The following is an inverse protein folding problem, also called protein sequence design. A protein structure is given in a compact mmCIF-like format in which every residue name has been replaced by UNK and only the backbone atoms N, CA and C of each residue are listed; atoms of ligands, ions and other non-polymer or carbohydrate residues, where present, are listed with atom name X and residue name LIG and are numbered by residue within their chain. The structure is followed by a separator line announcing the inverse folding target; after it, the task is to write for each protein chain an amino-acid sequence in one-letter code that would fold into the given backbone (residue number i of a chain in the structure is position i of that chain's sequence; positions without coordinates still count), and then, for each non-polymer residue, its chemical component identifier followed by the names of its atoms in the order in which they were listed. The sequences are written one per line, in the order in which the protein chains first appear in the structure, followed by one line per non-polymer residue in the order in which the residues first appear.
data_IF_131392178140
#
_entry.id   IF_131392178140
#
_cell.length_a   1.000
_cell.length_b   1.000
_cell.length_c   1.000
_cell.angle_alpha   90.00
_cell.angle_beta   90.00
_cell.angle_gamma   90.00
#
_symmetry.space_group_name_H-M   'P 1'
#
loop_
_entity.id
_entity.type
_entity.pdbx_description
1 polymer ?
#
# COMPACT_ATOMS: atom_id res chain seq x y z
N UNK A 1 6.46 20.46 4.75
CA UNK A 1 5.52 19.15 5.02
C UNK A 1 6.64 17.99 4.93
N UNK A 2 7.09 17.10 6.50
CA UNK A 2 7.50 15.89 5.74
C UNK A 2 6.82 15.17 5.32
N UNK A 3 7.52 14.66 3.99
CA UNK A 3 6.83 13.40 2.80
C UNK A 3 6.78 12.35 3.63
N UNK A 4 5.83 12.15 3.96
CA UNK A 4 6.10 10.14 4.28
C UNK A 4 5.72 9.22 3.17
N UNK A 5 6.85 8.51 3.35
CA UNK A 5 7.13 7.39 2.21
C UNK A 5 5.84 6.48 2.71
N UNK A 6 5.59 5.37 1.80
CA UNK A 6 4.44 4.95 2.18
C UNK A 6 4.99 3.32 3.23
N UNK A 7 6.52 3.24 3.47
CA UNK A 7 7.38 2.77 4.47
C UNK A 7 7.09 3.36 5.63
N UNK A 8 7.58 4.45 5.09
CA UNK A 8 7.25 5.37 6.97
C UNK A 8 6.01 5.92 7.23
N UNK A 9 4.62 5.51 7.14
CA UNK A 9 3.51 5.53 7.20
C UNK A 9 3.23 4.24 7.62
N UNK A 10 3.85 3.09 7.52
CA UNK A 10 3.86 1.82 7.93
C UNK A 10 4.75 1.32 9.12
N UNK A 11 5.79 2.15 9.08
CA UNK A 11 6.74 2.07 10.10
C UNK A 11 5.62 2.85 11.25
N UNK A 12 5.32 4.08 11.06
CA UNK A 12 4.98 5.23 12.23
C UNK A 12 3.80 4.42 12.64
N UNK A 13 2.54 3.26 12.05
CA UNK A 13 1.47 2.63 12.57
C UNK A 13 1.48 1.44 13.06
N UNK A 14 2.62 0.55 12.20
CA UNK A 14 3.12 -0.36 13.18
C UNK A 14 4.41 -0.71 13.85
N UNK A 15 5.12 0.17 14.39
CA UNK A 15 6.23 0.15 14.86
C UNK A 15 6.21 -0.67 16.73
N UNK A 16 5.18 -0.46 16.85
CA UNK A 16 4.65 -0.76 18.56
C UNK A 16 3.76 -2.13 18.41
N UNK A 17 3.52 -3.09 16.57
CA UNK A 17 2.84 -4.12 16.92
C UNK A 17 2.97 -5.28 17.42
N UNK A 18 4.02 -5.05 17.55
CA UNK A 18 5.22 -6.75 18.40
C UNK A 18 5.95 -6.12 19.78
N UNK A 19 5.32 -6.30 20.94
CA UNK A 19 6.14 -6.05 21.92
C UNK A 19 7.20 -7.26 22.39
N UNK A 20 8.15 -6.41 22.45
CA UNK A 20 9.36 -6.84 23.07
C UNK A 20 10.02 -6.98 21.90
N UNK A 21 9.91 -6.54 20.65
CA UNK A 21 10.53 -6.24 19.17
C UNK A 21 10.45 -4.77 18.53
N UNK A 22 11.78 -4.83 17.87
CA UNK A 22 11.79 -3.70 17.42
C UNK A 22 11.83 -3.63 15.59
N UNK A 23 11.03 -2.78 15.01
CA UNK A 23 10.78 -2.75 13.46
C UNK A 23 11.93 -2.53 12.79
N UNK A 24 12.89 -3.67 12.34
CA UNK A 24 14.29 -3.43 12.08
C UNK A 24 13.97 -2.92 10.63
N UNK A 25 12.89 -3.31 9.59
CA UNK A 25 13.00 -3.28 8.49
C UNK A 25 11.74 -3.29 7.29
N UNK A 26 11.29 -2.95 6.61
CA UNK A 26 10.55 -3.22 5.23
C UNK A 26 10.94 -3.76 4.44
N UNK A 27 10.35 -5.17 3.81
CA UNK A 27 10.63 -5.51 2.60
C UNK A 27 9.60 -5.50 1.24
N UNK A 28 9.87 -5.38 0.12
CA UNK A 28 9.23 -5.45 -1.01
C UNK A 28 9.10 -6.71 -1.39
N UNK A 29 7.15 -7.74 -0.60
CA UNK A 29 7.59 -8.87 -1.27
C UNK A 29 6.03 -9.27 -2.11
N UNK A 30 5.83 -10.09 -2.80
CA UNK A 30 5.30 -10.51 -3.31
C UNK A 30 4.38 -12.17 -3.16
N UNK A 31 3.04 -11.46 -2.85
CA UNK A 31 1.83 -12.53 -2.46
C UNK A 31 1.47 -14.06 -3.57
N UNK A 32 1.89 -14.86 -4.16
CA UNK A 32 1.37 -15.25 -5.06
C UNK A 32 -0.02 -15.47 -4.98
N UNK A 33 -0.41 -15.20 -6.49
CA UNK A 33 -1.96 -15.63 -6.88
C UNK A 33 -2.33 -15.67 -7.79
N UNK A 34 -3.63 -16.51 -8.19
CA UNK A 34 -4.28 -16.85 -9.08
C UNK A 34 -5.29 -15.88 -9.80
N UNK A 35 -5.55 -16.07 -10.86
CA UNK A 35 -6.39 -15.34 -11.88
C UNK A 35 -7.84 -16.03 -12.10
N UNK A 36 -8.95 -16.00 -11.57
CA UNK A 36 -9.73 -17.28 -11.53
C UNK A 36 -11.48 -16.41 -12.24
N UNK A 37 -11.64 -17.33 -13.91
CA UNK A 37 -12.92 -16.64 -13.69
C UNK A 37 -13.68 -18.04 -13.80
N UNK A 38 -14.99 -18.13 -12.67
CA UNK A 38 -15.62 -18.70 -12.34
C UNK A 38 -16.65 -18.33 -12.75
N UNK A 39 -17.46 -18.97 -13.80
CA UNK A 39 -18.68 -19.37 -14.24
C UNK A 39 -19.80 -19.84 -12.93
N UNK A 40 -20.66 -18.96 -12.62
CA UNK A 40 -21.38 -19.32 -11.71
C UNK A 40 -22.95 -19.30 -11.85
N UNK A 41 -24.14 -19.74 -11.34
CA UNK A 41 -25.12 -19.56 -11.22
C UNK A 41 -25.82 -18.65 -10.07
N UNK A 42 -26.18 -17.61 -10.38
CA UNK A 42 -25.96 -16.60 -9.71
C UNK A 42 -28.14 -15.89 -9.31
N UNK A 43 -28.10 -15.52 -8.08
CA UNK A 43 -29.69 -15.26 -8.03
C UNK A 43 -29.35 -13.73 -7.79
N UNK A 44 -30.56 -12.56 -8.52
CA UNK A 44 -29.88 -11.49 -8.20
C UNK A 44 -31.13 -11.18 -6.94
N UNK A 45 -31.35 -10.48 -6.19
CA UNK A 45 -32.45 -10.27 -5.08
C UNK A 45 -33.22 -9.65 -5.41
N UNK A 46 -34.41 -9.71 -4.72
CA UNK A 46 -35.29 -8.80 -5.49
C UNK A 46 -35.70 -7.33 -5.19
N UNK A 47 -35.75 -6.48 -6.61
CA UNK A 47 -35.18 -4.97 -6.23
C UNK A 47 -36.94 -4.63 -5.79
N UNK A 48 -37.86 -4.75 -5.15
CA UNK A 48 -39.12 -4.65 -5.01
C UNK A 48 -39.03 -5.13 -3.17
N UNK A 49 -39.07 -4.36 -2.29
CA UNK A 49 -39.82 -4.80 -0.66
C UNK A 49 -41.09 -5.72 -0.50
N UNK A 50 -40.42 -6.87 0.31
CA UNK A 50 -41.31 -7.90 -0.04
C UNK A 50 -42.63 -7.96 0.22
N UNK A 51 -43.29 -7.01 1.12
CA UNK A 51 -44.45 -6.17 1.32
C UNK A 51 -45.21 -6.33 0.10
N UNK A 52 -44.63 -4.97 -0.86
CA UNK A 52 -44.76 -4.71 -2.34
C UNK A 52 -45.25 -5.58 -2.81
N UNK A 53 -44.52 -6.76 -3.31
CA UNK A 53 -44.04 -8.16 -4.19
C UNK A 53 -45.48 -8.17 -3.68
N UNK A 54 -45.58 -9.20 -2.17
CA UNK A 54 -47.12 -9.54 -2.40
C UNK A 54 -48.39 -8.60 -1.98
N UNK A 55 -48.34 -7.49 -2.11
CA UNK A 55 -49.74 -6.44 -2.30
C UNK A 55 -49.87 -6.86 -3.82
N UNK A 56 -48.53 -6.60 -4.78
CA UNK A 56 -48.97 -6.25 -6.38
C UNK A 56 -49.56 -7.69 -6.44
N UNK A 57 -48.58 -9.23 -6.20
CA UNK A 57 -49.06 -10.33 -6.37
C UNK A 57 -50.86 -10.77 -5.66
N UNK A 58 -50.66 -10.09 -4.96
CA UNK A 58 -52.45 -10.52 -4.27
C UNK A 58 -53.36 -9.61 -5.28
N UNK A 59 -52.99 -8.57 -5.67
CA UNK A 59 -54.09 -7.62 -7.09
C UNK A 59 -54.30 -7.85 -7.98
N UNK A 60 -52.72 -9.14 -8.37
CA UNK A 60 -52.64 -9.45 -9.66
C UNK A 60 -53.57 -10.81 -10.01
N UNK A 61 -53.96 -11.26 -8.50
CA UNK A 61 -55.02 -12.32 -8.17
C UNK A 61 -56.29 -12.37 -8.33
N UNK A 62 -56.52 -10.74 -8.31
CA UNK A 62 -58.25 -10.17 -8.21
C UNK A 62 -58.05 -9.79 -6.63
N UNK A 63 -57.50 -9.83 -5.88
CA UNK A 63 -57.63 -9.54 -4.42
C UNK A 63 -57.26 -7.74 -4.35
N UNK A 64 -58.60 -7.55 -4.53
CA UNK A 64 -58.35 -5.61 -4.72
C UNK A 64 -58.71 -4.82 -3.39
N UNK A 65 -59.54 -6.30 -2.02
CA UNK A 65 -59.46 -5.13 -1.23
C UNK A 65 -58.49 -5.03 -0.16
N UNK A 66 -57.90 -3.90 0.22
CA UNK A 66 -57.05 -3.62 1.13
C UNK A 66 -57.16 -4.58 2.51
N UNK A 67 -58.40 -4.74 2.97
CA UNK A 67 -58.90 -5.36 4.25
C UNK A 67 -58.63 -6.87 3.93
N UNK A 68 -59.06 -7.42 2.98
CA UNK A 68 -58.90 -8.89 2.49
C UNK A 68 -57.12 -9.46 2.34
N UNK A 69 -56.68 -8.00 1.88
CA UNK A 69 -55.31 -8.13 1.76
C UNK A 69 -54.46 -8.41 3.14
N UNK A 70 -55.09 -7.28 4.19
CA UNK A 70 -54.26 -7.58 5.76
C UNK A 70 -54.93 -8.51 6.33
N UNK A 71 -55.90 -9.27 5.88
CA UNK A 71 -56.56 -10.51 6.62
C UNK A 71 -55.24 -11.51 5.87
N UNK A 72 -55.16 -11.91 4.76
CA UNK A 72 -54.56 -12.95 4.35
C UNK A 72 -52.84 -12.95 4.93
N UNK A 73 -52.45 -11.60 4.46
CA UNK A 73 -51.26 -11.50 5.34
C UNK A 73 -51.11 -11.60 6.66
N UNK A 74 -52.21 -11.73 7.39
CA UNK A 74 -51.87 -11.31 9.22
C UNK A 74 -51.24 -10.39 9.74
N UNK A 75 -51.02 -9.26 8.55
CA UNK A 75 -50.76 -8.16 9.06
C UNK A 75 -51.64 -6.62 9.29
N UNK A 76 -50.87 -5.97 10.42
CA UNK A 76 -51.79 -4.91 10.73
C UNK A 76 -51.98 -4.09 9.51
N UNK A 77 -53.61 -3.47 9.11
CA UNK A 77 -53.85 -2.19 8.21
C UNK A 77 -53.41 -1.43 7.89
N UNK A 78 -52.54 -0.89 9.09
CA UNK A 78 -51.81 0.24 8.64
C UNK A 78 -50.53 0.04 8.28
N UNK A 79 -50.27 -0.92 8.22
CA UNK A 79 -48.59 -1.49 7.44
C UNK A 79 -49.53 -1.95 6.00
N UNK A 80 -50.16 -2.30 5.63
CA UNK A 80 -50.69 -2.77 4.23
C UNK A 80 -51.06 -1.33 3.77
N UNK A 81 -51.64 -0.45 4.30
CA UNK A 81 -52.05 1.03 4.02
C UNK A 81 -50.62 1.55 3.17
N UNK A 82 -49.98 1.27 4.41
CA UNK A 82 -48.55 2.13 3.81
C UNK A 82 -47.63 1.45 2.67
N UNK A 83 -47.45 0.48 2.24
CA UNK A 83 -47.65 -0.37 1.31
C UNK A 83 -48.01 0.09 0.36
N UNK A 84 -49.60 -0.40 0.43
CA UNK A 84 -50.48 0.40 -0.90
C UNK A 84 -50.07 1.60 -1.45
N UNK A 85 -49.79 2.67 0.19
CA UNK A 85 -49.91 4.51 -0.70
C UNK A 85 -48.50 4.36 -1.60
N UNK A 86 -47.52 3.53 -0.94
CA UNK A 86 -46.01 3.53 -1.76
C UNK A 86 -46.53 3.14 -3.18
N UNK A 87 -47.03 1.69 -3.43
CA UNK A 87 -47.21 1.67 -4.12
C UNK A 87 -48.08 2.80 -5.43
N UNK A 88 -48.94 3.34 -4.91
CA UNK A 88 -49.40 4.38 -5.81
C UNK A 88 -48.53 5.32 -5.77
N UNK A 89 -47.54 5.99 -5.43
CA UNK A 89 -46.58 6.97 -5.39
C UNK A 89 -45.67 6.45 -6.53
N UNK A 90 -45.48 5.36 -7.04
CA UNK A 90 -44.57 4.74 -7.99
C UNK A 90 -45.09 4.25 -8.99
N UNK A 91 -46.68 4.56 -9.17
CA UNK A 91 -47.90 4.16 -10.11
C UNK A 91 -47.89 2.67 -10.60
N UNK A 92 -47.39 1.77 -9.28
CA UNK A 92 -47.59 0.60 -9.60
C UNK A 92 -49.42 -0.10 -9.39
N UNK A 93 -49.90 0.65 -8.62
CA UNK A 93 -51.62 1.03 -8.40
C UNK A 93 -52.28 1.96 -8.60
N UNK A 94 -53.33 1.57 -8.90
CA UNK A 94 -54.31 2.40 -9.06
C UNK A 94 -55.66 2.50 -8.40
N UNK A 95 -56.39 3.15 -8.35
CA UNK A 95 -57.93 2.84 -7.70
C UNK A 95 -59.25 2.61 -8.64
N UNK A 96 -59.65 1.07 -8.40
CA UNK A 96 -60.55 0.54 -9.62
C UNK A 96 -62.30 0.59 -8.97
N UNK A 97 -62.85 -0.05 -9.78
CA UNK A 97 -64.28 0.38 -9.25
C UNK A 97 -64.46 -0.77 -8.38
N UNK A 98 -65.61 0.13 -6.73
CA UNK A 98 -65.73 -1.28 -6.13
C UNK A 98 -65.99 -2.41 -6.48
N UNK A 99 -65.54 -3.76 -5.65
CA UNK A 99 -65.67 -4.63 -5.97
C UNK A 99 -66.18 -5.55 -5.35
N UNK A 100 -66.47 -5.17 -3.88
CA UNK A 100 -66.84 -5.63 -2.37
C UNK A 100 -68.39 -4.67 -2.13
N UNK A 101 -69.89 -5.15 -2.22
CA UNK A 101 -70.98 -4.95 -1.97
C UNK A 101 -71.07 -3.90 -0.71
N UNK A 102 -70.64 -4.70 0.46
CA UNK A 102 -70.59 -4.14 1.57
C UNK A 102 -69.85 -3.21 2.44
N UNK A 103 -68.59 -2.34 1.48
CA UNK A 103 -67.82 -1.47 1.78
C UNK A 103 -67.80 -0.50 0.36
N UNK A 104 -68.52 0.89 0.26
CA UNK A 104 -68.04 1.18 -0.71
C UNK A 104 -66.54 2.29 -1.08
N UNK A 105 -65.94 1.36 -0.95
CA UNK A 105 -64.18 1.76 -1.09
C UNK A 105 -63.84 1.68 -2.08
N UNK A 106 -63.17 2.27 -2.96
CA UNK A 106 -62.54 2.18 -4.37
C UNK A 106 -61.81 0.99 -4.55
N UNK A 107 -61.78 -0.01 -5.02
CA UNK A 107 -60.97 -1.13 -5.38
C UNK A 107 -59.79 -1.28 -5.73
N UNK A 108 -58.51 -2.07 -5.43
CA UNK A 108 -57.30 -1.71 -6.14
C UNK A 108 -56.98 -2.37 -7.11
N UNK A 109 -56.06 -2.01 -8.45
CA UNK A 109 -55.86 -2.40 -9.30
C UNK A 109 -54.36 -2.16 -9.93
N UNK A 110 -54.00 -3.31 -10.45
CA UNK A 110 -52.52 -2.80 -11.07
C UNK A 110 -52.71 -1.65 -12.25
N UNK A 111 -51.73 -0.76 -12.40
CA UNK A 111 -51.58 -0.19 -13.69
C UNK A 111 -50.53 -1.04 -14.86
N UNK A 112 -50.35 -0.48 -15.85
CA UNK A 112 -49.47 -1.14 -16.99
C UNK A 112 -48.17 -1.61 -16.71
N UNK A 113 -47.54 -0.15 -16.00
CA UNK A 113 -46.21 -0.32 -15.09
C UNK A 113 -46.60 -1.86 -13.77
N UNK A 114 -47.22 -1.45 -13.27
CA UNK A 114 -47.56 -2.34 -11.68
C UNK A 114 -47.87 -3.77 -11.88
N UNK A 115 -48.48 -4.32 -13.46
CA UNK A 115 -48.13 -5.49 -14.06
C UNK A 115 -47.20 -5.95 -14.61
N UNK A 116 -46.24 -5.17 -14.87
CA UNK A 116 -44.59 -5.36 -15.43
C UNK A 116 -44.10 -5.19 -14.04
N UNK A 117 -44.21 -4.82 -13.49
CA UNK A 117 -43.50 -4.82 -12.02
C UNK A 117 -43.84 -6.16 -11.10
N UNK A 118 -45.21 -6.60 -11.06
CA UNK A 118 -45.51 -7.53 -10.35
C UNK A 118 -45.02 -9.32 -10.88
N UNK A 119 -44.90 -9.00 -12.38
CA UNK A 119 -44.29 -10.20 -13.12
C UNK A 119 -43.15 -9.98 -12.87
N UNK A 120 -42.12 -9.12 -13.10
CA UNK A 120 -41.02 -8.81 -13.16
C UNK A 120 -40.21 -9.57 -12.04
N UNK A 121 -40.94 -8.66 -10.43
CA UNK A 121 -40.99 -9.74 -9.09
C UNK A 121 -41.03 -11.08 -8.81
N UNK A 122 -41.88 -11.35 -9.57
CA UNK A 122 -42.29 -12.59 -9.63
C UNK A 122 -41.31 -13.98 -10.27
N UNK A 123 -40.24 -13.34 -11.38
CA UNK A 123 -39.65 -14.12 -11.97
C UNK A 123 -37.94 -13.93 -11.20
N UNK A 124 -38.44 -14.57 -10.46
CA UNK A 124 -36.62 -15.04 -9.86
C UNK A 124 -35.95 -16.16 -11.07
N UNK A 125 -35.34 -15.65 -11.53
CA UNK A 125 -34.66 -16.39 -12.69
C UNK A 125 -33.15 -16.42 -12.60
N UNK A 126 -32.53 -18.10 -12.11
CA UNK A 126 -31.20 -17.53 -12.32
C UNK A 126 -30.55 -17.42 -13.30
N UNK A 127 -29.90 -16.71 -12.98
CA UNK A 127 -28.71 -16.02 -14.61
C UNK A 127 -27.01 -16.87 -14.55
N UNK A 128 -26.67 -17.30 -15.42
CA UNK A 128 -25.35 -17.25 -15.30
C UNK A 128 -24.52 -15.95 -15.33
N UNK A 129 -23.51 -15.67 -14.59
CA UNK A 129 -22.70 -15.00 -14.54
C UNK A 129 -21.34 -15.46 -14.58
N UNK A 130 -20.27 -14.75 -15.25
CA UNK A 130 -18.96 -14.74 -15.49
C UNK A 130 -18.48 -13.81 -14.39
N UNK A 131 -17.70 -14.58 -12.79
CA UNK A 131 -16.93 -13.89 -11.76
C UNK A 131 -15.66 -13.95 -12.32
N UNK A 132 -15.38 -12.77 -11.95
CA UNK A 132 -13.65 -12.64 -12.11
C UNK A 132 -13.24 -12.20 -10.54
N UNK A 133 -12.65 -13.49 -10.09
CA UNK A 133 -11.74 -13.75 -8.76
C UNK A 133 -10.41 -13.32 -8.50
N UNK A 134 -9.78 -13.19 -7.54
CA UNK A 134 -8.16 -12.87 -7.33
C UNK A 134 -8.40 -14.03 -6.33
N UNK A 135 -7.53 -15.29 -6.51
CA UNK A 135 -7.09 -16.23 -5.64
C UNK A 135 -6.02 -16.33 -4.99
N UNK A 136 -5.73 -16.17 -3.09
CA UNK A 136 -5.19 -16.07 -2.51
C UNK A 136 -4.05 -17.61 -2.29
N UNK A 137 -2.71 -18.02 -3.26
CA UNK A 137 -2.16 -18.95 -3.10
C UNK A 137 -1.55 -19.34 -1.90
N UNK A 138 -1.35 -18.11 -0.92
CA UNK A 138 -0.35 -18.63 0.45
C UNK A 138 -1.76 -19.41 1.22
N UNK A 139 -2.86 -18.42 1.57
CA UNK A 139 -4.22 -18.47 2.02
C UNK A 139 -4.90 -19.60 1.46
N UNK A 140 -4.56 -20.29 0.27
CA UNK A 140 -5.30 -21.01 -0.28
C UNK A 140 -6.93 -20.32 -0.52
N UNK A 141 -7.41 -19.35 -0.54
CA UNK A 141 -8.63 -18.63 -0.49
C UNK A 141 -8.92 -17.18 -1.40
N UNK A 142 -10.23 -17.17 -2.02
CA UNK A 142 -10.33 -16.36 -3.03
C UNK A 142 -10.30 -15.16 -2.07
N UNK A 143 -10.06 -13.87 -2.52
CA UNK A 143 -9.71 -12.91 -1.80
C UNK A 143 -10.11 -11.42 -2.78
N UNK A 144 -10.59 -11.12 -1.84
CA UNK A 144 -11.34 -9.08 -2.26
C UNK A 144 -10.12 -8.49 -3.10
N UNK A 145 -9.11 -9.09 -3.49
CA UNK A 145 -7.83 -8.10 -4.31
C UNK A 145 -8.32 -7.57 -5.54
N UNK A 146 -8.05 -5.91 -5.82
CA UNK A 146 -8.07 -5.63 -7.35
C UNK A 146 -6.65 -6.36 -8.06
N UNK A 147 -7.78 -6.79 -9.16
CA UNK A 147 -6.73 -7.67 -10.22
C UNK A 147 -6.04 -6.77 -11.13
N UNK A 148 -6.12 -5.31 -11.08
CA UNK A 148 -5.06 -4.38 -11.10
C UNK A 148 -4.32 -4.09 -10.60
N UNK A 149 -4.19 -4.69 -9.29
CA UNK A 149 -2.70 -4.03 -8.87
C UNK A 149 -1.90 -5.56 -8.73
N UNK A 150 -2.32 -6.60 -9.56
CA UNK A 150 -1.25 -7.78 -9.34
C UNK A 150 0.20 -7.51 -10.93
N UNK A 151 1.20 -7.89 -10.70
CA UNK A 151 1.95 -8.17 -11.16
C UNK A 151 2.27 -9.25 -11.95
N UNK A 152 3.41 -9.59 -12.97
CA UNK A 152 3.40 -10.55 -13.64
C UNK A 152 4.85 -10.84 -12.91
N UNK A 153 4.95 -12.41 -12.31
CA UNK A 153 6.14 -12.84 -11.44
C UNK A 153 7.28 -12.37 -11.72
N UNK A 154 7.85 -12.31 -12.75
CA UNK A 154 9.15 -12.08 -14.18
C UNK A 154 9.51 -10.57 -13.65
N UNK A 155 8.40 -9.68 -13.30
CA UNK A 155 8.46 -8.46 -12.79
C UNK A 155 8.63 -8.20 -11.45
N UNK A 156 8.05 -8.65 -11.02
CA UNK A 156 8.56 -9.07 -9.69
C UNK A 156 10.25 -9.44 -9.03
N UNK A 157 10.49 -10.47 -9.84
CA UNK A 157 11.93 -10.81 -9.60
C UNK A 157 12.60 -9.82 -10.32
N UNK A 158 12.33 -8.74 -11.53
CA UNK A 158 13.13 -7.73 -11.57
C UNK A 158 13.24 -7.02 -10.25
N UNK A 159 11.88 -6.29 -9.99
CA UNK A 159 12.06 -5.58 -9.03
C UNK A 159 12.70 -5.46 -7.84
N UNK A 160 13.02 -7.28 -7.32
CA UNK A 160 13.85 -7.77 -6.24
C UNK A 160 12.66 -7.82 -5.18
N UNK A 161 11.73 -8.39 -5.47
CA UNK A 161 10.66 -8.52 -4.59
C UNK A 161 10.85 -10.16 -3.73
N UNK A 162 10.77 -10.34 -2.29
CA UNK A 162 10.84 -11.48 -1.96
C UNK A 162 9.83 -12.34 -2.10
N UNK A 163 9.73 -13.16 -2.75
CA UNK A 163 8.35 -14.59 -3.27
C UNK A 163 8.09 -14.94 -1.91
N UNK A 164 6.73 -14.40 -1.78
CA UNK A 164 5.77 -15.03 -0.40
C UNK A 164 6.06 -16.77 -0.82
N UNK A 165 5.78 -17.86 0.16
CA UNK A 165 5.17 -19.09 -0.30
C UNK A 165 3.86 -19.64 -0.50
N UNK A 166 3.53 -20.71 -1.06
CA UNK A 166 2.23 -20.99 -1.84
C UNK A 166 1.84 -22.03 -0.63
N UNK A 167 0.65 -22.06 -0.16
CA UNK A 167 0.34 -23.15 0.58
C UNK A 167 0.28 -24.76 -0.19
N UNK A 168 0.11 -24.75 -1.12
CA UNK A 168 0.69 -25.89 -2.15
C UNK A 168 0.84 -25.59 -3.82
N UNK A 169 1.65 -26.60 -4.41
CA UNK A 169 1.56 -26.75 -5.68
C UNK A 169 0.40 -27.11 -6.65
N UNK A 170 0.03 -26.14 -7.96
CA UNK A 170 -0.75 -26.75 -8.73
C UNK A 170 -2.07 -25.74 -9.03
N UNK A 171 -2.57 -25.83 -9.99
CA UNK A 171 -4.02 -25.43 -10.11
C UNK A 171 -4.84 -24.85 -9.25
N UNK A 172 -6.11 -23.85 -9.91
CA UNK A 172 -7.24 -23.98 -8.61
C UNK A 172 -7.98 -24.93 -8.74
N UNK A 173 -8.70 -26.17 -8.47
CA UNK A 173 -9.65 -26.83 -8.80
C UNK A 173 -11.32 -25.99 -8.14
N UNK A 174 -12.27 -26.44 -9.21
CA UNK A 174 -13.72 -26.28 -8.56
C UNK A 174 -13.93 -26.80 -7.60
N UNK A 175 -13.45 -27.35 -7.31
CA UNK A 175 -14.02 -27.77 -5.42
C UNK A 175 -13.30 -26.69 -4.31
N UNK A 176 -12.69 -25.63 -4.86
CA UNK A 176 -11.49 -24.79 -4.05
C UNK A 176 -12.29 -23.67 -3.61
N UNK A 177 -13.57 -23.38 -4.32
CA UNK A 177 -14.03 -21.83 -3.88
C UNK A 177 -15.82 -22.52 -3.99
N UNK A 178 -16.38 -22.32 -3.36
CA UNK A 178 -17.64 -22.32 -3.18
C UNK A 178 -18.81 -21.56 -3.15
N UNK A 179 -19.80 -21.50 -4.08
CA UNK A 179 -20.86 -20.48 -3.83
C UNK A 179 -20.62 -19.52 -2.39
N UNK A 180 -21.05 -19.97 -1.45
CA UNK A 180 -20.91 -19.15 -0.11
C UNK A 180 -19.12 -18.25 -0.16
N UNK A 181 -18.48 -18.71 -0.84
CA UNK A 181 -17.18 -17.78 -0.82
C UNK A 181 -17.74 -17.02 -1.60
N UNK A 182 -17.81 -16.85 -2.80
CA UNK A 182 -18.15 -15.84 -4.14
C UNK A 182 -19.17 -14.69 -3.44
N UNK A 183 -19.99 -15.36 -2.78
CA UNK A 183 -21.30 -14.54 -2.58
C UNK A 183 -20.95 -13.99 -0.78
N UNK A 184 -19.68 -14.00 -0.41
CA UNK A 184 -19.11 -13.42 0.61
C UNK A 184 -18.21 -12.09 0.68
N UNK A 185 -17.32 -12.92 -1.07
CA UNK A 185 -16.70 -11.50 -1.96
C UNK A 185 -17.22 -10.98 -2.12
N UNK A 186 -18.25 -10.85 -2.92
CA UNK A 186 -19.61 -10.06 -3.63
C UNK A 186 -19.77 -9.09 -2.40
N UNK A 187 -20.39 -9.31 -1.40
CA UNK A 187 -21.02 -7.97 0.15
C UNK A 187 -19.41 -7.33 0.12
N UNK A 188 -18.47 -8.44 0.63
CA UNK A 188 -17.43 -7.42 0.70
C UNK A 188 -16.92 -6.30 -0.27
N UNK A 189 -16.93 -6.31 -1.20
CA UNK A 189 -16.96 -5.68 -2.83
C UNK A 189 -18.20 -4.84 -2.80
N UNK A 190 -18.88 -4.51 -1.66
CA UNK A 190 -20.61 -3.68 -2.40
C UNK A 190 -21.69 -5.06 -2.60
N UNK A 191 -21.45 -5.46 -3.45
CA UNK A 191 -22.89 -5.99 -4.18
C UNK A 191 -23.51 -6.74 -3.14
N UNK A 192 -24.57 -6.46 -2.62
CA UNK A 192 -25.51 -7.23 -1.94
C UNK A 192 -26.69 -7.40 -2.39
N UNK A 193 -26.84 -7.16 -3.92
CA UNK A 193 -28.29 -7.80 -4.68
C UNK A 193 -27.96 -9.04 -5.30
N UNK A 194 -26.71 -9.68 -5.07
CA UNK A 194 -26.34 -10.91 -5.56
C UNK A 194 -26.30 -12.09 -4.52
N UNK A 195 -26.39 -13.50 -4.65
CA UNK A 195 -26.69 -14.42 -4.07
C UNK A 195 -26.14 -15.47 -5.43
N UNK A 196 -24.56 -15.89 -5.05
CA UNK A 196 -24.11 -16.84 -6.04
C UNK A 196 -25.08 -18.73 -4.83
N UNK A 197 -25.63 -19.37 -5.99
CA UNK A 197 -26.17 -20.73 -6.10
C UNK A 197 -25.19 -21.87 -6.04
N UNK A 198 -24.57 -21.75 -7.06
CA UNK A 198 -23.86 -23.05 -7.19
C UNK A 198 -22.39 -22.51 -8.53
N UNK A 199 -21.45 -22.67 -8.31
CA UNK A 199 -20.20 -22.58 -9.11
C UNK A 199 -20.07 -23.73 -9.85
N UNK A 200 -20.64 -23.69 -12.00
CA UNK A 200 -20.65 -24.59 -12.71
C UNK A 200 -19.08 -24.58 -12.80
N UNK A 201 -18.15 -24.18 -13.20
CA UNK A 201 -17.10 -24.32 -13.44
C UNK A 201 -15.70 -23.17 -13.50
N UNK A 202 -14.12 -23.12 -12.85
CA UNK A 202 -13.20 -22.17 -12.87
C UNK A 202 -12.38 -22.44 -13.72
N UNK A 203 -12.08 -21.14 -14.35
CA UNK A 203 -10.92 -20.89 -15.23
C UNK A 203 -9.76 -20.48 -14.76
N UNK A 204 -8.72 -20.82 -14.48
CA UNK A 204 -7.51 -20.08 -14.23
C UNK A 204 -6.55 -19.45 -15.32
N UNK A 205 -6.24 -18.67 -15.06
CA UNK A 205 -5.20 -17.79 -16.09
C UNK A 205 -3.81 -18.22 -16.01
N UNK A 206 -3.32 -18.97 -17.04
CA UNK A 206 -1.78 -19.34 -17.17
C UNK A 206 -1.05 -18.68 -16.78
N UNK A 207 -0.92 -17.55 -17.07
CA UNK A 207 0.33 -16.17 -16.46
C UNK A 207 0.26 -16.24 -15.09
N UNK A 208 1.85 -16.52 -15.00
CA UNK A 208 1.72 -16.84 -13.17
C UNK A 208 2.05 -14.96 -12.55
N UNK A 209 0.98 -14.61 -11.45
CA UNK A 209 0.67 -13.62 -11.37
C UNK A 209 0.84 -13.24 -9.67
N UNK A 210 1.87 -11.74 -9.04
CA UNK A 210 1.66 -11.75 -8.09
C UNK A 210 0.69 -10.35 -7.39
N UNK A 211 0.82 -10.46 -5.72
CA UNK A 211 -0.16 -9.43 -5.75
C UNK A 211 1.50 -8.78 -4.53
N UNK A 212 1.59 -7.26 -5.00
CA UNK A 212 2.49 -6.40 -3.97
C UNK A 212 2.29 -6.40 -2.62
N UNK A 213 2.98 -6.63 -1.67
CA UNK A 213 2.48 -6.35 -0.87
C UNK A 213 4.30 -6.14 0.22
N UNK A 214 3.80 -5.78 1.78
CA UNK A 214 5.07 -5.17 2.72
C UNK A 214 4.85 -6.54 3.40
N UNK A 215 6.29 -6.53 3.64
CA UNK A 215 6.88 -7.70 4.86
C UNK A 215 7.43 -7.05 5.53
N UNK A 216 6.80 -6.32 7.29
CA UNK A 216 7.76 -5.77 8.13
C UNK A 216 8.71 -6.92 8.77
N UNK A 217 9.73 -6.65 8.97
CA UNK A 217 10.35 -7.53 9.98
C UNK A 217 10.69 -6.92 11.49
N UNK A 218 10.66 -7.41 12.36
CA UNK A 218 10.86 -7.56 13.81
C UNK A 218 11.98 -7.90 14.37
N UNK A 219 12.71 -7.62 14.87
CA UNK A 219 13.90 -8.37 15.72
C UNK A 219 13.89 -7.93 17.54
N UNK A 220 14.28 -8.96 17.91
CA UNK A 220 14.64 -8.91 19.34
C UNK A 220 16.47 -8.53 19.27
N UNK A 221 16.80 -6.83 20.00
CA UNK A 221 17.84 -6.72 19.72
C UNK A 221 18.92 -7.99 21.07
N UNK A 222 18.57 -8.50 21.72
CA UNK A 222 19.09 -9.20 22.78
C UNK A 222 18.96 -11.03 22.75
N UNK A 223 17.39 -10.80 21.67
CA UNK A 223 16.96 -12.94 21.46
C UNK A 223 17.39 -13.71 20.10
N UNK A 224 17.96 -12.41 19.10
CA UNK A 224 18.27 -13.14 17.78
C UNK A 224 16.81 -14.10 17.27
N UNK A 225 15.91 -13.23 18.29
CA UNK A 225 14.26 -14.11 17.62
C UNK A 225 13.63 -12.82 16.53
N UNK A 226 13.29 -13.35 15.21
CA UNK A 226 12.65 -12.84 14.29
C UNK A 226 11.81 -12.89 13.42
N UNK A 227 10.43 -11.95 14.17
CA UNK A 227 9.34 -11.86 13.65
C UNK A 227 8.51 -11.18 12.56
N UNK A 228 7.75 -11.48 11.77
CA UNK A 228 7.08 -11.06 10.37
C UNK A 228 6.24 -10.19 10.65
N UNK A 229 5.33 -9.47 10.18
CA UNK A 229 4.06 -9.37 9.81
C UNK A 229 3.99 -8.61 7.96
N UNK A 230 3.19 -9.45 7.56
CA UNK A 230 2.85 -8.98 6.42
C UNK A 230 1.64 -7.88 6.18
N UNK A 231 1.51 -6.95 5.63
CA UNK A 231 0.96 -6.07 5.51
C UNK A 231 0.58 -6.10 3.85
N UNK A 232 -0.79 -6.12 3.58
CA UNK A 232 -1.96 -6.12 2.30
C UNK A 232 -2.78 -4.86 2.32
N UNK A 233 -2.33 -3.89 1.18
CA UNK A 233 -3.39 -3.00 1.06
C UNK A 233 -2.95 -2.18 2.27
N UNK A 234 -1.68 -2.02 3.08
CA UNK A 234 -1.49 -0.89 4.01
C UNK A 234 -2.10 -1.55 5.13
N UNK A 235 -2.75 -3.04 5.16
CA UNK A 235 -2.88 -3.39 6.71
C UNK A 235 -2.53 -4.50 7.29
N UNK A 236 -1.87 -4.90 8.61
CA UNK A 236 -1.37 -5.79 8.87
C UNK A 236 -2.50 -7.35 8.93
N UNK A 237 -2.04 -8.29 7.90
CA UNK A 237 -2.57 -9.08 7.89
C UNK A 237 -2.71 -10.48 8.83
N UNK A 238 -3.26 -10.82 10.27
CA UNK A 238 -2.70 -11.37 11.08
C UNK A 238 -2.82 -13.27 10.23
N UNK A 239 -3.78 -13.44 9.31
CA UNK A 239 -4.21 -14.95 8.66
C UNK A 239 -2.95 -15.15 7.79
N UNK A 240 -2.19 -14.16 7.05
CA UNK A 240 -0.79 -14.53 6.35
C UNK A 240 0.48 -14.49 7.30
N UNK A 241 0.42 -13.58 8.42
CA UNK A 241 0.98 -13.70 9.55
C UNK A 241 1.73 -14.86 10.14
N UNK A 242 0.18 -16.06 10.34
CA UNK A 242 0.24 -17.44 10.89
C UNK A 242 0.40 -18.14 9.50
N UNK A 243 0.24 -18.19 8.24
CA UNK A 243 0.39 -19.29 7.40
C UNK A 243 1.89 -18.71 7.05
N UNK A 244 2.61 -17.87 7.28
CA UNK A 244 4.02 -17.81 6.90
C UNK A 244 4.44 -18.40 8.11
N UNK A 245 4.68 -18.28 9.39
CA UNK A 245 4.79 -19.25 10.36
C UNK A 245 5.04 -20.21 10.22
N UNK A 246 3.44 -20.95 9.52
CA UNK A 246 3.65 -22.52 9.49
C UNK A 246 4.40 -22.63 8.35
N UNK A 247 5.14 -21.93 7.32
CA UNK A 247 6.19 -22.41 6.41
C UNK A 247 7.48 -21.67 6.43
N UNK A 248 7.54 -21.45 8.08
CA UNK A 248 9.08 -21.74 8.64
C UNK A 248 9.40 -20.04 8.77
N UNK A 249 8.98 -19.01 8.47
CA UNK A 249 8.91 -17.64 8.87
C UNK A 249 10.37 -16.95 8.14
N UNK A 250 10.74 -16.02 9.11
CA UNK A 250 11.70 -15.42 8.12
C UNK A 250 13.00 -16.71 7.98
N UNK A 251 13.32 -17.75 8.52
CA UNK A 251 14.17 -18.57 8.13
C UNK A 251 14.01 -19.11 6.79
N UNK A 252 12.67 -19.51 6.16
CA UNK A 252 12.39 -19.89 4.75
C UNK A 252 12.19 -18.93 3.88
N UNK A 253 12.75 -17.36 4.37
CA UNK A 253 12.77 -16.55 3.02
C UNK A 253 13.90 -15.76 3.13
N UNK A 254 14.84 -16.83 3.81
CA UNK A 254 16.61 -16.38 4.17
C UNK A 254 16.38 -15.11 4.77
N UNK A 255 15.62 -14.67 5.68
CA UNK A 255 16.06 -13.80 6.03
C UNK A 255 16.87 -13.09 7.09
N UNK A 256 18.13 -12.28 7.35
CA UNK A 256 19.08 -12.22 8.26
C UNK A 256 18.60 -10.92 8.82
N UNK A 257 18.78 -11.05 10.54
CA UNK A 257 19.31 -9.67 11.11
C UNK A 257 20.09 -9.75 11.74
N UNK A 258 21.30 -8.99 11.77
CA UNK A 258 22.48 -8.20 12.33
C UNK A 258 21.84 -7.30 13.83
N UNK A 259 23.31 -7.12 14.51
CA UNK A 259 23.01 -6.23 15.61
C UNK A 259 22.93 -4.48 14.93
N UNK A 260 22.39 -3.61 15.53
CA UNK A 260 22.64 -1.96 15.01
C UNK A 260 23.76 -1.63 14.85
N UNK A 261 23.66 -1.19 13.41
CA UNK A 261 25.18 -0.50 13.47
C UNK A 261 25.75 0.70 14.12
N UNK A 262 26.67 0.88 14.46
CA UNK A 262 27.02 2.09 15.09
C UNK A 262 27.69 3.16 14.48
N UNK A 263 26.37 4.45 14.27
CA UNK A 263 26.75 5.70 14.14
C UNK A 263 27.99 6.40 14.44
N UNK A 264 28.38 6.98 13.02
CA UNK A 264 29.14 8.00 13.43
C UNK A 264 28.98 9.13 14.72
N UNK A 265 29.95 9.36 15.89
CA UNK A 265 29.58 10.54 16.69
C UNK A 265 29.92 11.68 15.94
N UNK A 266 29.16 12.52 16.31
CA UNK A 266 29.32 14.28 16.50
C UNK A 266 30.35 15.04 16.86
N UNK A 267 30.65 15.62 16.78
CA UNK A 267 31.66 16.62 18.11
C UNK A 267 30.82 16.98 19.00
N UNK A 268 31.48 16.88 20.30
CA UNK A 268 30.83 16.64 21.66
C UNK A 268 29.56 17.85 22.13
N UNK A 269 29.73 18.96 21.31
CA UNK A 269 28.85 20.18 21.41
C UNK A 269 27.40 20.00 20.68
N UNK A 270 27.51 19.02 19.41
CA UNK A 270 26.46 18.37 18.58
C UNK A 270 25.59 17.72 19.25
N UNK A 271 26.46 16.74 19.68
CA UNK A 271 26.09 15.33 20.34
C UNK A 271 24.83 15.85 21.61
N UNK A 272 25.53 17.19 22.14
CA UNK A 272 24.97 17.47 23.72
C UNK A 272 23.39 18.22 23.19
N UNK A 273 23.89 18.73 22.19
CA UNK A 273 22.51 19.21 21.68
C UNK A 273 21.37 18.25 20.42
N UNK A 274 21.57 16.90 20.25
CA UNK A 274 21.06 16.55 19.34
C UNK A 274 19.86 15.66 20.03
N UNK A 275 18.69 15.91 20.07
CA UNK A 275 17.46 15.83 19.90
C UNK A 275 17.76 13.88 19.71
N UNK A 276 17.33 12.59 20.57
CA UNK A 276 17.45 11.22 20.79
C UNK A 276 16.44 10.41 19.68
N UNK A 277 16.81 9.66 19.14
CA UNK A 277 15.68 8.65 17.91
C UNK A 277 14.72 8.13 18.66
N UNK A 278 14.50 8.09 19.91
CA UNK A 278 13.11 8.00 20.75
C UNK A 278 12.36 9.27 20.79
N UNK A 279 12.51 10.12 20.99
CA UNK A 279 11.62 11.38 20.53
C UNK A 279 11.46 12.08 19.74
N UNK A 280 12.64 11.31 18.35
CA UNK A 280 11.87 11.91 17.30
C UNK A 280 10.98 11.09 16.74
N UNK A 281 11.36 9.94 17.00
CA UNK A 281 10.30 8.95 16.22
C UNK A 281 9.01 8.92 17.42
N UNK A 282 8.61 9.30 18.24
CA UNK A 282 7.21 9.97 19.05
C UNK A 282 6.78 11.11 17.89
N UNK A 283 7.36 12.02 18.06
CA UNK A 283 6.76 13.53 17.23
C UNK A 283 6.68 12.96 16.28
N UNK A 284 7.43 11.88 14.75
CA UNK A 284 6.84 11.62 13.43
C UNK A 284 5.59 10.42 13.93
N UNK A 285 5.81 9.40 14.81
CA UNK A 285 4.34 8.72 15.00
C UNK A 285 3.02 10.07 14.67
N UNK A 286 3.40 11.11 15.56
CA UNK A 286 2.14 11.81 15.77
C UNK A 286 1.67 12.75 14.21
N UNK A 287 3.05 13.12 13.69
CA UNK A 287 2.61 14.13 12.13
C UNK A 287 2.25 13.01 11.38
N UNK A 288 2.83 11.57 11.37
CA UNK A 288 2.08 10.44 10.35
C UNK A 288 0.62 10.66 10.76
N UNK A 289 0.23 9.96 12.39
CA UNK A 289 -1.05 10.04 12.89
C UNK A 289 -1.72 10.80 12.06
N UNK A 290 -1.67 11.83 12.25
CA UNK A 290 -2.35 13.51 12.60
C UNK A 290 -2.62 13.61 10.45
N UNK A 291 -1.46 12.97 9.46
CA UNK A 291 -1.77 12.87 8.22
C UNK A 291 -2.44 11.99 7.79
N UNK A 292 -2.80 10.98 8.40
CA UNK A 292 -3.16 9.56 8.21
C UNK A 292 -5.38 10.23 8.40
N UNK A 293 -4.90 10.83 9.57
CA UNK A 293 -6.17 11.52 10.24
C UNK A 293 -6.98 12.96 9.05
N UNK A 294 -6.43 13.52 8.44
CA UNK A 294 -6.85 14.63 7.85
C UNK A 294 -7.05 13.82 6.42
N UNK A 295 -8.26 13.82 6.00
CA UNK A 295 -8.94 13.13 4.24
C UNK A 295 -8.72 14.36 3.31
N UNK A 296 -7.53 15.69 3.94
CA UNK A 296 -7.92 16.26 2.65
C UNK A 296 -6.06 16.38 3.06
N UNK A 297 -5.90 16.08 0.76
CA UNK A 297 -4.19 16.78 0.52
C UNK A 297 -4.17 18.07 0.86
N UNK A 298 -3.36 18.46 1.82
CA UNK A 298 -2.57 20.11 2.57
C UNK A 298 -2.53 20.75 1.00
N UNK A 299 -3.12 21.21 0.75
CA UNK A 299 -2.74 22.51 -0.50
C UNK A 299 -0.54 22.27 -0.63
N UNK A 300 0.29 22.52 -1.23
CA UNK A 300 1.35 23.05 -1.77
C UNK A 300 2.05 23.92 -0.74
N UNK A 301 2.38 24.10 0.01
CA UNK A 301 2.92 25.29 0.72
C UNK A 301 2.91 26.54 0.02
N UNK A 302 2.34 27.77 -0.08
CA UNK A 302 2.31 28.84 -0.54
C UNK A 302 3.72 29.07 -1.09
N UNK A 303 4.15 29.53 -2.70
CA UNK A 303 5.82 29.57 -3.21
C UNK A 303 6.49 30.55 -2.26
N UNK A 304 6.21 31.19 -1.20
CA UNK A 304 6.77 31.69 -0.39
C UNK A 304 7.17 31.35 0.98
N UNK A 305 6.79 30.08 1.26
CA UNK A 305 6.75 29.43 3.03
C UNK A 305 8.38 28.67 2.81
N UNK A 306 8.33 28.09 1.49
CA UNK A 306 9.38 27.26 1.16
C UNK A 306 10.30 28.02 1.00
N UNK A 307 10.88 29.35 1.01
CA UNK A 307 12.00 30.16 1.41
C UNK A 307 11.91 30.93 2.91
N UNK A 308 11.31 30.33 3.79
CA UNK A 308 12.28 30.84 5.36
C UNK A 308 12.77 29.53 5.53
N UNK A 309 13.85 30.00 6.16
CA UNK A 309 15.22 29.44 6.96
C UNK A 309 14.10 28.13 7.69
N UNK A 310 14.24 27.07 7.20
CA UNK A 310 13.94 26.57 8.37
C UNK A 310 14.75 26.38 9.55
N UNK A 311 14.43 26.40 11.05
CA UNK A 311 15.52 27.02 12.06
C UNK A 311 16.11 25.63 12.27
N UNK A 312 17.51 25.78 12.83
CA UNK A 312 18.15 24.74 13.28
C UNK A 312 17.89 23.84 13.76
N UNK A 313 18.45 22.53 13.45
CA UNK A 313 18.07 21.84 14.00
C UNK A 313 18.84 20.06 14.35
N UNK A 314 19.15 20.01 15.24
CA UNK A 314 20.15 18.88 15.56
C UNK A 314 19.41 17.30 16.07
N UNK A 315 19.06 16.47 15.32
CA UNK A 315 18.46 15.43 15.38
C UNK A 315 19.05 14.00 14.95
N UNK A 316 18.55 12.59 16.13
CA UNK A 316 18.23 11.53 15.20
C UNK A 316 17.84 11.66 13.64
N UNK A 317 18.21 10.80 13.52
CA UNK A 317 17.59 10.18 11.81
C UNK A 317 17.58 8.89 11.73
N UNK A 318 16.34 7.70 11.50
CA UNK A 318 16.33 6.30 11.45
C UNK A 318 15.72 5.79 9.99
N UNK A 319 16.13 4.53 10.16
CA UNK A 319 15.93 3.82 8.72
C UNK A 319 15.06 4.25 7.80
N UNK A 320 13.66 4.54 8.61
CA UNK A 320 12.70 4.64 7.23
C UNK A 320 12.53 6.02 7.22
N UNK A 321 13.61 6.98 7.28
CA UNK A 321 13.81 9.01 7.31
C UNK A 321 14.81 8.67 6.28
N UNK A 322 15.83 7.64 6.23
CA UNK A 322 16.75 7.83 5.07
C UNK A 322 16.07 8.04 4.24
N UNK A 323 15.76 7.31 3.19
CA UNK A 323 14.96 7.27 1.95
C UNK A 323 14.40 8.58 1.82
N UNK A 324 13.75 9.63 2.56
CA UNK A 324 12.82 10.36 2.56
C UNK A 324 13.73 11.80 2.20
N UNK A 325 15.00 11.67 3.17
CA UNK A 325 15.77 12.68 2.82
C UNK A 325 16.31 12.36 1.69
N UNK A 326 16.87 11.71 1.53
CA UNK A 326 17.69 11.02 0.07
C UNK A 326 16.65 11.91 -1.05
N UNK A 327 15.64 11.44 -1.35
CA UNK A 327 14.56 11.88 -2.33
C UNK A 327 13.86 13.50 -1.87
N UNK A 328 13.96 14.04 -0.45
CA UNK A 328 14.12 15.86 -0.48
C UNK A 328 15.67 16.54 -1.61
N UNK A 329 16.50 15.69 -1.04
CA UNK A 329 17.53 16.46 -1.51
C UNK A 329 17.50 16.26 -3.22
N UNK A 330 17.50 14.91 -3.73
CA UNK A 330 17.35 14.76 -5.01
C UNK A 330 16.25 15.90 -5.91
N UNK A 331 14.98 16.13 -5.02
CA UNK A 331 13.75 17.04 -5.74
C UNK A 331 13.90 18.20 -5.17
N UNK A 332 14.41 18.93 -4.28
CA UNK A 332 14.35 20.32 -3.55
C UNK A 332 15.28 21.49 -3.33
N UNK A 333 16.75 20.30 -3.68
CA UNK A 333 17.81 20.68 -3.55
C UNK A 333 18.12 21.86 -4.44
N UNK A 334 19.07 23.39 -4.10
CA UNK A 334 18.84 24.31 -4.39
C UNK A 334 20.07 24.80 -5.17
N UNK A 335 21.39 24.38 -3.97
CA UNK A 335 22.74 24.58 -4.20
C UNK A 335 23.87 23.73 -4.55
N UNK A 336 23.42 22.71 -3.81
CA UNK A 336 24.45 21.47 -3.68
C UNK A 336 23.84 20.52 -2.52
N UNK A 337 23.98 19.24 -3.59
CA UNK A 337 24.29 18.00 -2.91
C UNK A 337 25.23 16.76 -3.41
N UNK A 338 25.95 16.51 -2.17
CA UNK A 338 26.50 15.90 -1.68
C UNK A 338 26.35 14.14 -1.49
N UNK A 339 27.00 13.20 -2.15
CA UNK A 339 26.86 12.21 -1.23
C UNK A 339 28.42 11.13 -1.35
N UNK A 340 28.52 10.48 0.00
CA UNK A 340 29.12 9.26 0.22
C UNK A 340 28.61 8.55 0.29
N UNK A 341 28.88 7.13 -0.59
CA UNK A 341 28.65 5.52 0.21
C UNK A 341 29.61 5.05 -0.62
N UNK A 342 29.92 3.87 0.46
CA UNK A 342 31.08 2.64 0.17
C UNK A 342 30.45 1.91 -1.22
N UNK A 343 29.52 1.61 -1.52
CA UNK A 343 28.89 1.07 -2.46
C UNK A 343 27.79 1.89 -3.02
N UNK A 344 27.42 1.32 -4.27
CA UNK A 344 26.07 1.57 -5.58
C UNK A 344 25.68 0.59 -5.93
N UNK A 345 24.38 0.32 -5.68
CA UNK A 345 23.45 -0.56 -6.72
C UNK A 345 22.50 0.19 -7.51
N UNK A 346 22.47 -0.68 -8.56
CA UNK A 346 21.25 -0.30 -9.51
C UNK A 346 19.83 -0.25 -9.55
N UNK A 347 19.41 -0.93 -8.34
CA UNK A 347 18.42 -1.11 -7.47
C UNK A 347 17.70 0.47 -6.92
N UNK A 348 18.65 1.48 -6.52
CA UNK A 348 18.88 3.16 -6.21
C UNK A 348 19.18 3.65 -7.54
N UNK A 349 20.05 3.31 -8.58
CA UNK A 349 20.38 4.11 -9.32
C UNK A 349 19.36 4.04 -10.34
N UNK A 350 17.83 4.16 -10.00
CA UNK A 350 17.20 3.57 -11.46
C UNK A 350 16.60 5.18 -12.42
N UNK A 351 15.74 5.25 -13.29
CA UNK A 351 15.46 6.21 -14.44
C UNK A 351 15.16 7.62 -13.39
N UNK A 352 14.47 7.25 -12.77
CA UNK A 352 13.62 8.16 -11.98
C UNK A 352 14.61 9.01 -10.93
N UNK A 353 15.81 7.71 -10.22
CA UNK A 353 16.83 8.86 -9.72
C UNK A 353 17.86 9.51 -10.61
N UNK A 354 17.97 8.94 -11.29
CA UNK A 354 18.85 9.75 -12.55
C UNK A 354 18.08 11.37 -13.13
N UNK A 355 16.68 10.86 -13.76
CA UNK A 355 15.79 12.22 -13.55
C UNK A 355 15.44 13.59 -12.59
N UNK A 356 15.86 12.92 -11.61
CA UNK A 356 15.48 13.85 -10.42
C UNK A 356 16.96 14.89 -10.21
N UNK A 357 17.89 13.43 -10.21
CA UNK A 357 19.19 14.44 -10.30
C UNK A 357 19.55 15.34 -11.25
N UNK A 358 19.19 14.81 -12.47
CA UNK A 358 19.75 16.03 -13.95
C UNK A 358 19.04 16.97 -14.18
N UNK A 359 17.19 16.87 -13.13
CA UNK A 359 16.72 18.38 -12.78
C UNK A 359 17.46 18.98 -12.23
N UNK A 360 18.04 18.60 -10.80
CA UNK A 360 18.83 19.66 -9.97
C UNK A 360 19.71 20.23 -10.88
N UNK A 361 20.74 19.68 -11.61
CA UNK A 361 22.20 19.94 -12.71
C UNK A 361 21.63 20.72 -13.63
N UNK A 362 20.49 20.76 -14.29
CA UNK A 362 20.10 21.67 -15.10
C UNK A 362 19.66 23.03 -14.48
N UNK A 363 19.32 22.68 -13.26
CA UNK A 363 18.81 24.53 -12.26
C UNK A 363 20.22 24.94 -11.38
N UNK A 364 21.04 24.67 -12.12
CA UNK A 364 22.53 24.88 -11.45
C UNK A 364 23.06 24.16 -10.19
N UNK A 365 22.44 23.34 -9.81
CA UNK A 365 22.30 22.56 -8.44
C UNK A 365 24.20 22.15 -8.26
N UNK A 366 25.25 22.04 -7.56
CA UNK A 366 26.10 21.35 -7.73
C UNK A 366 25.99 20.02 -7.15
N UNK A 367 26.49 18.67 -7.99
CA UNK A 367 26.73 18.07 -7.61
C UNK A 367 28.01 16.83 -7.23
N UNK A 368 28.08 16.72 -5.98
CA UNK A 368 29.05 15.75 -5.72
C UNK A 368 28.83 14.47 -5.54
N UNK A 369 29.27 13.46 -5.69
CA UNK A 369 29.20 11.84 -5.39
C UNK A 369 30.63 11.20 -5.30
N UNK A 370 30.99 10.70 -3.99
CA UNK A 370 32.06 10.44 -3.93
C UNK A 370 31.64 8.26 -3.64
N UNK A 371 32.31 7.55 -4.16
CA UNK A 371 32.08 6.17 -3.53
C UNK A 371 33.23 5.36 -3.53
N UNK A 372 33.00 4.28 -3.14
CA UNK A 372 34.79 3.20 -2.93
C UNK A 372 34.67 2.59 -2.11
N UNK A 373 35.03 1.61 -2.14
CA UNK A 373 35.01 0.79 -0.49
C UNK A 373 36.95 0.37 -0.44
N UNK A 374 37.15 -0.43 -1.46
CA UNK A 374 38.08 -1.71 -1.37
C UNK A 374 38.27 -1.74 -3.29
N UNK A 375 39.78 -2.20 -3.63
CA UNK A 375 40.16 -1.71 -5.19
C UNK A 375 39.50 -3.35 -5.71
N UNK A 376 38.97 -4.17 -4.84
CA UNK A 376 38.07 -5.27 -5.26
C UNK A 376 36.69 -5.41 -4.85
N UNK A 377 36.18 -4.15 -5.22
CA UNK A 377 34.78 -4.34 -4.69
C UNK A 377 34.02 -5.26 -5.96
N UNK A 378 33.08 -6.03 -5.34
CA UNK A 378 32.10 -6.96 -6.07
C UNK A 378 30.73 -6.11 -5.78
N UNK A 379 30.82 -5.54 -4.72
CA UNK A 379 28.97 -5.16 -4.28
C UNK A 379 28.89 -3.78 -5.06
N UNK A 380 29.46 -2.85 -6.08
CA UNK A 380 29.22 -1.95 -6.53
C UNK A 380 28.67 -2.64 -7.84
N UNK A 381 27.34 -1.79 -8.25
CA UNK A 381 26.75 -2.50 -9.53
C UNK A 381 27.58 -1.64 -10.89
N UNK A 382 28.13 -2.21 -12.23
CA UNK A 382 28.62 -1.71 -13.21
C UNK A 382 27.72 -0.63 -13.80
N UNK A 383 26.56 -0.86 -13.42
CA UNK A 383 25.52 -0.21 -14.53
C UNK A 383 25.00 0.60 -13.99
N UNK A 384 24.76 0.90 -12.52
CA UNK A 384 24.91 1.81 -12.05
C UNK A 384 25.82 3.21 -11.79
N UNK A 385 27.06 2.60 -11.78
CA UNK A 385 28.74 3.23 -12.16
C UNK A 385 28.02 4.33 -13.38
N UNK A 386 27.81 3.37 -14.48
CA UNK A 386 27.88 3.56 -15.99
C UNK A 386 26.72 4.65 -16.14
N UNK A 387 25.90 4.45 -15.52
CA UNK A 387 24.52 5.62 -15.66
C UNK A 387 25.13 7.09 -14.72
N UNK A 388 25.97 7.13 -13.74
CA UNK A 388 26.22 7.98 -13.08
C UNK A 388 27.25 8.97 -13.71
N UNK A 389 28.59 7.76 -14.39
CA UNK A 389 29.28 8.47 -14.95
C UNK A 389 29.02 9.26 -16.50
N UNK A 390 28.00 8.69 -17.03
CA UNK A 390 27.03 9.43 -18.37
C UNK A 390 26.86 10.50 -18.07
N UNK A 391 26.06 10.63 -16.97
CA UNK A 391 25.42 12.02 -16.70
C UNK A 391 26.40 13.13 -15.86
N UNK A 392 27.88 12.86 -15.33
CA UNK A 392 28.78 13.72 -15.07
C UNK A 392 29.69 14.45 -16.19
N UNK A 393 29.52 13.19 -17.64
CA UNK A 393 29.84 13.78 -18.90
C UNK A 393 29.54 14.75 -18.76
N UNK A 394 27.79 14.70 -18.86
CA UNK A 394 26.75 15.50 -19.97
C UNK A 394 27.02 17.09 -18.76
N UNK A 395 27.28 16.79 -17.72
CA UNK A 395 27.03 18.09 -16.99
C UNK A 395 28.42 18.88 -16.16
N UNK A 396 29.74 18.38 -17.20
CA UNK A 396 31.09 18.99 -16.66
C UNK A 396 31.01 20.38 -16.13
N UNK A 397 31.66 20.43 -14.80
CA UNK A 397 31.84 21.30 -13.67
C UNK A 397 30.62 21.58 -12.90
N UNK A 398 29.88 20.83 -13.25
CA UNK A 398 28.54 21.18 -11.93
C UNK A 398 27.95 19.52 -11.62
N UNK A 399 28.64 18.72 -12.37
CA UNK A 399 28.50 17.27 -11.40
C UNK A 399 29.86 16.21 -11.50
N UNK A 400 30.33 16.04 -10.01
CA UNK A 400 31.87 15.68 -10.15
C UNK A 400 31.68 14.14 -9.36
N UNK A 401 31.75 13.01 -9.86
CA UNK A 401 31.31 11.67 -9.56
C UNK A 401 33.00 11.24 -9.34
N UNK A 402 33.37 10.85 -8.20
CA UNK A 402 34.53 10.20 -8.02
C UNK A 402 34.76 8.92 -6.91
N UNK A 403 35.88 8.01 -7.99
CA UNK A 403 36.13 6.97 -7.17
C UNK A 403 36.96 6.74 -5.66
N UNK A 404 36.81 6.96 -4.80
CA UNK A 404 37.80 6.54 -3.57
C UNK A 404 38.36 5.57 -3.33
N UNK A 405 39.54 5.21 -2.93
CA UNK A 405 40.43 4.23 -2.69
C UNK A 405 39.98 3.41 -1.43
N UNK A 406 39.75 3.75 -0.56
CA UNK A 406 38.53 3.18 0.59
C UNK A 406 37.82 4.48 1.17
N UNK A 407 36.31 4.15 1.48
CA UNK A 407 35.62 5.10 2.20
C UNK A 407 34.42 4.21 3.24
N UNK A 408 34.38 3.92 3.71
CA UNK A 408 33.25 3.94 4.91
C UNK A 408 32.11 4.68 5.05
N UNK A 409 32.54 6.25 4.80
CA UNK A 409 32.02 7.30 5.21
C UNK A 409 30.28 6.75 4.52
N UNK A 410 29.44 7.37 5.48
CA UNK A 410 27.74 7.50 4.36
C UNK A 410 27.12 8.85 4.87
N UNK A 411 27.50 9.81 3.88
CA UNK A 411 27.30 10.67 4.01
C UNK A 411 26.41 11.80 3.25
N UNK A 412 25.14 12.42 3.64
CA UNK A 412 24.75 12.96 2.51
C UNK A 412 24.92 14.30 3.23
N UNK A 413 25.21 15.64 2.07
CA UNK A 413 24.83 17.16 2.72
C UNK A 413 23.99 17.75 1.17
N UNK A 414 22.96 18.02 1.71
CA UNK A 414 22.52 19.22 0.53
C UNK A 414 21.99 20.64 1.15
N UNK A 415 22.29 21.24 0.08
CA UNK A 415 22.13 22.76 0.69
C UNK A 415 22.68 23.29 2.16
N UNK A 416 21.52 23.28 3.39
CA UNK A 416 22.48 23.75 4.73
C UNK A 416 21.64 22.62 5.74
N UNK A 417 21.93 21.34 5.22
CA UNK A 417 21.48 19.92 5.76
C UNK A 417 22.63 19.04 5.02
N UNK A 418 23.66 18.62 6.70
CA UNK A 418 24.51 17.93 6.70
C UNK A 418 23.91 16.36 7.70
N UNK A 419 24.09 14.90 6.84
CA UNK A 419 23.62 13.66 7.58
C UNK A 419 24.78 12.80 7.76
N UNK A 420 25.00 12.26 8.71
CA UNK A 420 26.24 11.44 8.77
C UNK A 420 25.72 10.22 9.69
N UNK A 421 25.52 9.01 9.13
CA UNK A 421 24.94 7.91 9.50
C UNK A 421 25.74 6.79 9.04
N UNK A 422 25.03 5.43 9.55
CA UNK A 422 25.64 3.67 9.43
C UNK A 422 25.17 3.45 8.38
N UNK A 423 23.78 4.05 7.82
CA UNK A 423 22.88 3.94 6.57
C UNK A 423 23.31 3.88 5.17
N UNK A 424 23.74 3.18 4.62
CA UNK A 424 24.21 3.12 2.94
C UNK A 424 23.06 3.84 1.90
N UNK A 425 23.64 4.80 1.76
CA UNK A 425 22.68 5.79 0.58
C UNK A 425 22.26 5.53 -0.38
N UNK A 426 23.27 4.96 -1.31
CA UNK A 426 23.53 4.30 -2.77
C UNK A 426 23.42 2.99 -2.94
N UNK A 427 23.36 2.18 -1.86
CA UNK A 427 23.18 0.67 -1.72
C UNK A 427 22.22 0.12 -1.01
N UNK A 428 21.09 0.91 -0.16
CA UNK A 428 20.38 0.51 1.42
C UNK A 428 19.23 -0.12 0.24
N UNK A 429 19.07 -0.66 -0.72
CA UNK A 429 18.38 -1.84 -1.82
C UNK A 429 19.19 -3.16 -3.10
N UNK A 430 18.86 -3.58 -3.26
CA UNK A 430 19.74 -4.74 -4.51
C UNK A 430 20.77 -5.26 -4.34
N UNK A 431 20.67 -6.03 -2.82
CA UNK A 431 21.54 -6.57 -2.15
C UNK A 431 21.15 -8.41 -2.15
N UNK A 432 21.50 -9.13 -3.00
CA UNK A 432 20.76 -10.63 -2.73
C UNK A 432 20.88 -11.27 -1.39
N UNK A 433 22.44 -11.20 -0.58
CA UNK A 433 22.88 -11.23 0.32
C UNK A 433 22.88 -10.67 1.49
N UNK A 434 21.44 -9.93 1.69
CA UNK A 434 21.49 -8.45 2.85
C UNK A 434 21.21 -9.04 3.81
N UNK A 435 21.89 -8.92 4.64
CA UNK A 435 21.43 -8.86 6.61
C UNK A 435 20.78 -7.66 6.23
N UNK A 436 19.76 -7.45 6.93
CA UNK A 436 19.19 -6.33 7.35
C UNK A 436 19.41 -6.08 9.10
N UNK A 437 19.22 -4.84 9.04
CA UNK A 437 19.95 -4.09 10.20
C UNK A 437 19.24 -2.88 10.88
N UNK A 438 19.27 -2.22 12.22
CA UNK A 438 19.20 -1.10 12.38
C UNK A 438 20.00 0.24 11.73
N UNK A 439 19.65 1.30 11.51
CA UNK A 439 20.32 2.09 10.76
C UNK A 439 20.32 3.35 11.77
N UNK A 440 21.30 4.13 12.41
CA UNK A 440 20.61 5.19 12.80
C UNK A 440 21.73 6.22 11.84
N UNK A 441 21.54 7.65 11.97
CA UNK A 441 22.43 9.08 11.81
C UNK A 441 21.96 10.01 12.29
N UNK A 442 22.83 10.76 12.51
CA UNK A 442 22.24 12.20 13.01
C UNK A 442 22.21 13.36 11.66
N UNK A 443 21.16 14.10 11.84
CA UNK A 443 21.04 15.09 10.76
C UNK A 443 20.90 16.42 11.43
N UNK A 444 22.15 17.07 11.12
CA UNK A 444 22.31 18.80 10.96
C UNK A 444 21.60 19.65 10.24
N UNK A 445 21.14 20.46 10.40
CA UNK A 445 20.20 21.02 9.88
C UNK A 445 20.74 22.93 10.25
N UNK A 446 21.64 23.35 9.25
CA UNK A 446 22.85 24.73 9.95
C UNK A 446 23.59 25.04 9.44
N UNK A 447 23.25 26.02 8.11
CA UNK A 447 24.16 27.04 7.63
C UNK A 447 25.82 26.45 7.91
N UNK A 448 26.24 26.90 8.74
CA UNK A 448 27.41 27.51 9.44
C UNK A 448 28.36 25.91 9.54
N UNK A 449 27.59 24.99 10.32
CA UNK A 449 27.77 23.48 10.46
C UNK A 449 28.13 22.97 9.05
N UNK A 450 27.01 22.78 8.57
CA UNK A 450 26.91 22.18 6.90
C UNK A 450 28.20 23.01 6.14
N UNK A 451 28.20 23.94 6.04
CA UNK A 451 29.13 24.43 5.12
C UNK A 451 30.67 24.10 5.59
N UNK A 452 31.26 24.13 6.69
CA UNK A 452 32.52 23.27 7.33
C UNK A 452 32.17 22.23 6.98
N UNK A 453 31.43 20.88 7.41
CA UNK A 453 31.56 19.91 6.95
C UNK A 453 31.92 19.61 5.46
N UNK A 454 30.66 20.61 4.83
CA UNK A 454 30.78 20.27 2.94
C UNK A 454 32.18 20.29 2.95
N UNK A 455 32.92 21.49 3.10
CA UNK A 455 34.52 21.74 2.88
C UNK A 455 35.54 20.58 3.44
N UNK A 456 35.12 20.39 4.47
CA UNK A 456 36.18 18.94 5.11
C UNK A 456 36.29 17.67 4.36
N UNK A 457 34.66 17.17 3.65
CA UNK A 457 34.70 16.39 2.89
C UNK A 457 34.95 16.30 1.17
N UNK A 458 34.86 17.85 1.18
CA UNK A 458 35.50 18.06 -0.19
C UNK A 458 37.18 17.79 -0.23
N UNK A 459 37.82 17.96 0.98
CA UNK A 459 39.15 17.69 1.07
C UNK A 459 39.42 16.47 1.25
N UNK A 460 38.40 15.45 1.94
CA UNK A 460 39.05 14.37 1.93
C UNK A 460 38.56 13.52 0.74
N UNK A 461 37.44 13.72 -0.21
CA UNK A 461 37.41 13.66 -1.56
C UNK A 461 39.12 13.63 -2.33
N UNK A 462 39.23 14.92 -1.96
CA UNK A 462 40.59 14.74 -2.96
C UNK A 462 41.88 14.29 -2.67
N UNK A 463 41.69 13.41 -1.22
CA UNK A 463 43.04 13.10 -0.80
C UNK A 463 42.87 11.61 -1.15
N UNK A 464 41.59 10.81 -1.34
CA UNK A 464 41.29 9.67 -1.30
C UNK A 464 40.74 9.92 -2.65
N UNK A 465 40.92 10.51 -3.67
CA UNK A 465 40.74 10.14 -4.87
C UNK A 465 41.54 9.57 -5.87
N UNK A 466 41.31 8.37 -6.46
CA UNK A 466 42.07 7.28 -7.16
C UNK A 466 42.07 7.78 -8.60
#
# INVERSE_FOLDING_TARGET
MPTFSPDSLLAARFRNARPGHELVTIIDAALPVALLTAEVLAQDSKRLPLMDEFVLRLVDHNMTSGNRISGTLGLPKSMVDQTVAGLFRTDDLMWGPPTDDETRSPGLRLTAKGRITAREAADIVPVRVSQPLVFDQMLWKAAPYDRRTTLPRGQAEEDGMIMLPAARSGPVDDGDITAADITALLRENGTTDREVLQVKSIHQTKARRVLPVKLLVYADPDRADIQLGVAVDGELSQTHDLALIGHGGAQALDITVAPPSERPALDPDLEKARVPLQEVTEHRAEQAASQLASAAPKPAPPAGEADRPLADEIRAIGVFEHPEVLEEALTHARRRILIISPWIKNAIITTPFVSKLENRLSRGVQVRIAYGYEDNDTKTDPVAVRKLTNLADRYHGKFTFTRLKSSHAKVLVYDDVWVTTSFNWLSFRGDPERTYRMEEGSLVRNRQITDAQYARYLQLIDEQRR
#
